data_IF_712112364167
#
_entry.id   IF_712112364167
#
_cell.length_a   1.000
_cell.length_b   1.000
_cell.length_c   1.000
_cell.angle_alpha   90.00
_cell.angle_beta   90.00
_cell.angle_gamma   90.00
#
_symmetry.space_group_name_H-M   'P 1'
#
loop_
_entity.id
_entity.type
_entity.pdbx_description
1 polymer ?
#
# COMPACT_ATOMS: atom_id res chain seq x y z
N UNK A 1 -6.74 0.62 -17.70
CA UNK A 1 -6.66 1.76 -17.13
C UNK A 1 -5.10 1.46 -16.88
N UNK A 2 -3.96 2.76 -17.68
CA UNK A 2 -2.81 2.46 -17.34
C UNK A 2 -2.40 3.23 -15.76
N UNK A 3 -1.40 2.24 -15.11
CA UNK A 3 -0.57 3.08 -14.24
C UNK A 3 0.09 4.40 -14.03
N UNK A 4 0.22 5.31 -13.63
CA UNK A 4 0.96 6.55 -14.11
C UNK A 4 2.37 6.26 -13.47
N UNK A 5 3.56 6.47 -14.39
CA UNK A 5 4.89 6.45 -13.71
C UNK A 5 5.83 6.24 -12.67
N UNK A 6 4.70 7.37 -11.50
CA UNK A 6 5.26 7.99 -10.56
C UNK A 6 4.08 8.62 -10.13
N UNK A 7 3.31 7.27 -9.04
CA UNK A 7 2.32 7.01 -8.41
C UNK A 7 2.36 7.84 -7.34
N UNK A 8 1.19 8.44 -6.60
CA UNK A 8 1.58 9.29 -5.36
C UNK A 8 0.26 9.16 -4.85
N UNK A 9 -0.31 9.12 -3.79
CA UNK A 9 -1.53 8.79 -2.63
C UNK A 9 -1.41 10.23 -2.38
N UNK A 10 -3.10 10.42 -2.31
CA UNK A 10 -3.13 11.81 -1.35
C UNK A 10 -4.02 11.27 0.11
N UNK A 11 -3.33 11.50 0.98
CA UNK A 11 -3.78 11.17 2.18
C UNK A 11 -5.06 11.22 3.09
N UNK A 12 -6.15 12.58 2.31
CA UNK A 12 -7.02 13.20 2.55
C UNK A 12 -8.37 11.91 1.77
N UNK A 13 -8.39 11.25 1.30
CA UNK A 13 -8.26 10.52 1.06
C UNK A 13 -8.49 8.81 1.13
N UNK A 14 -7.43 8.46 1.96
CA UNK A 14 -6.59 7.09 2.81
C UNK A 14 -7.79 7.20 3.89
N UNK A 15 -8.39 5.60 4.09
CA UNK A 15 -9.12 5.20 5.02
C UNK A 15 -8.52 5.26 6.11
N UNK A 16 -8.69 5.76 7.61
CA UNK A 16 -7.94 5.25 8.65
C UNK A 16 -7.91 4.30 9.29
N UNK A 17 -8.85 3.45 9.11
CA UNK A 17 -9.49 2.13 9.54
C UNK A 17 -8.98 0.79 9.28
N UNK A 18 -8.71 0.72 8.27
CA UNK A 18 -8.20 -0.12 7.27
C UNK A 18 -6.33 -0.28 6.67
N UNK A 19 -6.02 -1.36 6.82
CA UNK A 19 -4.59 -1.80 6.79
C UNK A 19 -4.45 -2.23 5.36
N UNK A 20 -5.30 -2.70 4.63
CA UNK A 20 -5.23 -2.91 3.36
C UNK A 20 -6.16 -2.49 2.14
N UNK A 21 -5.63 -1.83 0.83
CA UNK A 21 -6.84 -1.57 0.33
C UNK A 21 -6.60 -1.66 -1.35
N UNK A 22 -7.68 -2.06 -2.02
CA UNK A 22 -7.16 -2.21 -3.36
C UNK A 22 -7.72 -1.09 -4.09
N UNK A 23 -6.83 -0.05 -4.36
CA UNK A 23 -6.58 0.59 -5.38
C UNK A 23 -7.49 0.31 -6.71
N UNK A 24 -6.66 0.08 -8.07
CA UNK A 24 -6.95 -0.25 -9.40
C UNK A 24 -6.79 -1.00 -9.60
N UNK A 25 -7.55 -2.41 -10.21
CA UNK A 25 -7.06 -3.68 -10.57
C UNK A 25 -6.58 -4.35 -9.89
N UNK A 26 -4.91 -4.82 -10.00
CA UNK A 26 -4.16 -5.56 -9.66
C UNK A 26 -2.80 -4.55 -8.08
N UNK A 27 -3.69 -3.51 -7.97
CA UNK A 27 -2.54 -2.27 -7.44
C UNK A 27 -3.59 -2.79 -5.57
N UNK A 28 -2.37 -3.10 -5.04
CA UNK A 28 -2.61 -3.42 -3.18
C UNK A 28 -2.32 -2.53 -2.74
N UNK A 29 -2.60 -1.77 -1.93
CA UNK A 29 -2.16 -0.66 -1.05
C UNK A 29 -1.75 -1.16 0.55
N UNK A 30 -0.71 -1.44 1.14
CA UNK A 30 -0.82 -1.45 2.70
C UNK A 30 -0.28 -0.60 3.54
N UNK A 31 -0.90 -0.63 4.73
CA UNK A 31 -0.17 0.52 5.43
C UNK A 31 1.46 -0.21 6.42
N UNK A 32 2.17 0.38 6.63
CA UNK A 32 3.17 -0.33 7.32
C UNK A 32 2.76 -1.34 8.27
N UNK A 33 1.43 -1.14 9.12
CA UNK A 33 1.09 -2.44 10.24
C UNK A 33 0.44 -3.64 9.46
N UNK A 34 0.23 -3.53 8.06
CA UNK A 34 0.23 -4.65 7.28
C UNK A 34 1.41 -4.88 7.17
N UNK A 35 2.57 -3.87 6.88
CA UNK A 35 3.53 -4.74 6.56
C UNK A 35 4.67 -5.37 7.49
N UNK A 36 4.20 -5.18 8.80
CA UNK A 36 4.55 -5.23 10.15
C UNK A 36 4.32 -6.87 10.16
N UNK A 37 3.00 -6.85 9.71
CA UNK A 37 1.86 -8.07 9.95
C UNK A 37 2.68 -9.33 9.36
N UNK A 38 2.92 -8.96 8.00
CA UNK A 38 3.24 -9.93 6.67
C UNK A 38 4.70 -10.20 7.89
N UNK A 39 5.54 -9.77 7.74
CA UNK A 39 7.02 -9.89 7.86
C UNK A 39 7.31 -10.60 9.38
N UNK A 40 5.97 -10.45 10.45
CA UNK A 40 5.56 -11.05 11.59
C UNK A 40 5.19 -12.69 11.29
N UNK A 41 4.53 -12.90 10.10
CA UNK A 41 4.12 -14.22 10.51
C UNK A 41 4.70 -14.91 8.84
N UNK A 42 6.03 -14.40 8.04
CA UNK A 42 7.19 -15.15 7.78
C UNK A 42 6.61 -15.05 6.53
N UNK A 43 5.57 -14.34 5.55
CA UNK A 43 5.52 -14.18 4.27
C UNK A 43 6.27 -12.91 3.34
N UNK A 44 7.50 -12.45 3.87
CA UNK A 44 8.27 -11.69 3.23
C UNK A 44 8.85 -12.37 2.05
N UNK A 45 9.02 -13.98 1.94
CA UNK A 45 9.27 -14.65 0.65
C UNK A 45 8.24 -14.41 -0.67
N UNK A 46 7.29 -14.10 -0.36
CA UNK A 46 6.09 -14.30 -1.46
C UNK A 46 5.07 -12.79 -1.86
N UNK A 47 5.60 -12.06 -1.23
CA UNK A 47 5.56 -10.26 -0.93
C UNK A 47 6.39 -9.59 -0.92
N UNK A 48 6.39 -9.00 -1.88
CA UNK A 48 7.36 -7.71 -2.51
C UNK A 48 6.56 -6.39 -2.20
N UNK A 49 6.82 -5.37 -1.11
CA UNK A 49 6.59 -4.29 -0.92
C UNK A 49 7.17 -3.26 -1.66
N UNK A 50 6.76 -1.93 -2.13
CA UNK A 50 7.60 -0.91 -2.38
C UNK A 50 6.67 0.35 -1.89
N UNK A 51 8.05 1.53 -1.68
CA UNK A 51 7.12 2.34 -0.89
C UNK A 51 6.46 3.56 -1.57
N UNK A 52 5.34 3.99 -1.73
CA UNK A 52 4.35 4.51 -2.45
C UNK A 52 4.63 6.20 -1.77
N UNK A 53 4.91 7.22 -2.14
CA UNK A 53 4.74 8.57 -2.04
C UNK A 53 3.39 8.96 -1.33
N UNK A 54 3.32 9.61 -0.21
CA UNK A 54 1.65 9.94 -0.52
C UNK A 54 1.66 11.81 0.17
N UNK A 55 1.34 12.65 -1.02
CA UNK A 55 1.13 13.95 -0.58
C UNK A 55 0.33 14.22 0.25
N UNK A 56 0.19 15.31 1.34
CA UNK A 56 -0.13 15.45 2.27
C UNK A 56 -0.12 15.27 3.55
N UNK A 57 0.71 14.42 4.27
CA UNK A 57 1.70 14.20 4.96
C UNK A 57 2.58 15.11 5.54
#
# INVERSE_FOLDING_TARGET
MKMPEQPILDAATLPQDLDLIRAEGTLIIGTESFVEAVQRLGFEHDITFRELPVRGA
#
